data_IF_609479719887
#
_entry.id   IF_609479719887
#
_cell.length_a   1.000
_cell.length_b   1.000
_cell.length_c   1.000
_cell.angle_alpha   90.00
_cell.angle_beta   90.00
_cell.angle_gamma   90.00
#
_symmetry.space_group_name_H-M   'P 1'
#
loop_
_entity.id
_entity.type
_entity.pdbx_description
1 polymer ?
#
# COMPACT_ATOMS: atom_id res chain seq x y z
N UNK A 1 -26.32 -14.05 -33.00
CA UNK A 1 -25.22 -12.75 -32.93
C UNK A 1 -25.06 -12.22 -31.57
N UNK A 2 -24.32 -12.16 -31.30
CA UNK A 2 -23.43 -11.65 -29.98
C UNK A 2 -23.78 -12.38 -28.35
N UNK A 3 -23.36 -13.41 -28.13
CA UNK A 3 -23.47 -14.16 -27.26
C UNK A 3 -23.14 -12.93 -26.18
N UNK A 4 -23.62 -13.20 -24.90
CA UNK A 4 -23.32 -12.04 -23.69
C UNK A 4 -21.93 -12.93 -23.52
N UNK A 5 -20.87 -12.08 -23.32
CA UNK A 5 -19.51 -12.88 -22.92
C UNK A 5 -19.90 -11.87 -21.83
N UNK A 6 -19.51 -12.92 -20.41
CA UNK A 6 -19.79 -12.28 -19.01
C UNK A 6 -18.14 -11.70 -19.09
N UNK A 7 -18.24 -10.01 -18.77
CA UNK A 7 -17.23 -8.92 -18.89
C UNK A 7 -16.18 -9.12 -17.59
N UNK A 8 -16.17 -10.24 -16.94
CA UNK A 8 -15.09 -10.40 -16.00
C UNK A 8 -14.20 -11.84 -15.99
N UNK A 9 -14.59 -12.04 -17.17
CA UNK A 9 -13.29 -13.34 -17.63
C UNK A 9 -11.75 -12.82 -17.82
N UNK A 10 -11.59 -13.12 -16.85
CA UNK A 10 -9.79 -12.66 -17.02
C UNK A 10 -9.32 -13.36 -18.23
N UNK A 11 -9.51 -12.87 -19.44
CA UNK A 11 -8.71 -13.40 -21.16
C UNK A 11 -7.59 -14.52 -20.45
N UNK A 12 -7.71 -16.03 -20.36
CA UNK A 12 -6.80 -16.95 -20.52
C UNK A 12 -6.10 -17.62 -22.22
N UNK A 13 -5.47 -16.51 -22.51
CA UNK A 13 -5.00 -17.16 -23.93
C UNK A 13 -3.54 -17.98 -23.85
N UNK A 14 -4.11 -18.95 -24.67
CA UNK A 14 -2.70 -20.00 -24.46
C UNK A 14 -1.32 -18.93 -24.79
N UNK A 15 -0.61 -18.75 -23.97
CA UNK A 15 1.28 -18.45 -23.93
C UNK A 15 0.80 -16.86 -23.18
N UNK A 16 -0.35 -16.47 -23.00
CA UNK A 16 -0.02 -14.76 -22.33
C UNK A 16 0.21 -15.12 -20.94
N UNK A 17 1.16 -14.21 -20.69
CA UNK A 17 1.81 -14.10 -19.20
C UNK A 17 0.82 -13.12 -18.49
N UNK A 18 1.25 -12.56 -17.29
CA UNK A 18 0.51 -12.22 -16.40
C UNK A 18 0.31 -10.70 -16.83
N UNK A 19 1.80 -9.65 -16.93
CA UNK A 19 1.64 -8.32 -17.74
C UNK A 19 0.94 -8.11 -18.86
N UNK A 20 0.92 -9.18 -19.78
CA UNK A 20 -0.12 -8.63 -21.10
C UNK A 20 -1.44 -9.19 -20.72
N UNK A 21 -1.70 -9.82 -19.80
CA UNK A 21 -3.19 -10.00 -19.64
C UNK A 21 -3.47 -8.81 -18.67
N UNK A 22 -2.89 -8.24 -18.15
CA UNK A 22 -2.78 -6.78 -17.55
C UNK A 22 -2.68 -5.69 -18.57
N UNK A 23 -2.40 -5.66 -19.10
CA UNK A 23 -1.84 -4.32 -20.00
C UNK A 23 -2.71 -4.48 -21.07
N UNK A 24 -4.01 -5.82 -21.36
CA UNK A 24 -5.18 -5.65 -22.21
C UNK A 24 -6.39 -5.70 -21.30
N UNK A 25 -6.29 -5.39 -20.02
CA UNK A 25 -7.75 -4.95 -19.18
C UNK A 25 -8.28 -3.33 -19.83
N UNK A 26 -9.01 -3.52 -20.58
CA UNK A 26 -10.03 -2.68 -20.59
C UNK A 26 -11.14 -1.97 -19.49
N UNK A 27 -9.97 -1.11 -18.63
CA UNK A 27 -10.93 -0.80 -17.36
C UNK A 27 -11.88 0.47 -17.62
N UNK A 28 -13.25 -0.20 -17.92
CA UNK A 28 -14.13 0.88 -17.91
C UNK A 28 -14.90 1.42 -16.77
N UNK A 29 -13.22 2.49 -15.69
CA UNK A 29 -13.96 3.30 -14.92
C UNK A 29 -12.99 4.47 -14.56
N UNK A 30 -13.29 6.33 -14.40
CA UNK A 30 -12.78 7.06 -14.12
C UNK A 30 -12.12 7.28 -12.55
N UNK A 31 -11.21 7.08 -12.16
CA UNK A 31 -10.06 7.33 -10.83
C UNK A 31 -11.00 6.45 -9.73
N UNK A 32 -10.80 5.38 -10.47
CA UNK A 32 -10.79 3.77 -8.90
C UNK A 32 -9.51 4.39 -8.24
N UNK A 33 -9.29 3.97 -7.22
CA UNK A 33 -8.33 3.93 -6.08
C UNK A 33 -7.51 2.84 -6.11
N UNK A 34 -6.01 2.56 -6.56
CA UNK A 34 -5.42 1.64 -7.50
C UNK A 34 -5.66 0.48 -6.12
N UNK A 35 -5.44 0.82 -4.93
CA UNK A 35 -5.40 -0.03 -3.76
C UNK A 35 -6.86 -1.00 -3.44
N UNK A 36 -8.01 -0.34 -3.98
CA UNK A 36 -8.97 -1.13 -3.63
C UNK A 36 -9.67 -2.27 -5.23
N UNK A 37 -8.62 -1.98 -6.11
CA UNK A 37 -8.48 -2.64 -7.62
C UNK A 37 -7.39 -4.09 -7.02
N UNK A 38 -6.70 -3.27 -6.47
CA UNK A 38 -5.37 -5.34 -6.27
C UNK A 38 -5.84 -5.78 -4.76
N UNK A 39 -6.86 -5.04 -4.01
CA UNK A 39 -7.92 -5.69 -3.21
C UNK A 39 -8.77 -6.90 -3.14
N UNK A 40 -9.13 -6.84 -4.48
CA UNK A 40 -10.36 -7.56 -4.57
C UNK A 40 -9.66 -9.14 -5.28
N UNK A 41 -10.58 -10.01 -4.61
CA UNK A 41 -9.93 -11.40 -4.54
C UNK A 41 -9.57 -12.37 -5.68
N UNK A 42 -11.00 -11.58 -6.25
CA UNK A 42 -10.59 -12.55 -8.08
C UNK A 42 -9.64 -11.89 -8.39
N UNK A 43 -9.02 -10.43 -8.66
CA UNK A 43 -7.73 -10.19 -9.04
C UNK A 43 -6.32 -10.45 -8.55
N UNK A 44 -6.82 -10.81 -7.48
CA UNK A 44 -5.42 -11.61 -6.33
C UNK A 44 -5.36 -12.81 -6.86
N UNK A 45 -6.15 -13.55 -7.27
CA UNK A 45 -6.57 -15.02 -7.61
C UNK A 45 -5.76 -14.83 -9.22
N UNK A 46 -5.85 -13.91 -9.87
CA UNK A 46 -5.52 -13.58 -11.66
C UNK A 46 -4.56 -13.48 -11.81
N UNK A 47 -3.79 -12.25 -10.83
CA UNK A 47 -2.98 -11.83 -11.06
C UNK A 47 -1.68 -12.19 -9.84
N UNK A 48 -1.51 -13.55 -9.08
CA UNK A 48 -0.98 -13.84 -7.70
C UNK A 48 0.93 -13.24 -7.46
N UNK A 49 1.34 -12.55 -8.95
CA UNK A 49 3.04 -12.23 -9.24
C UNK A 49 2.66 -10.79 -9.29
N UNK A 50 2.15 -10.03 -10.27
CA UNK A 50 1.43 -8.40 -9.92
C UNK A 50 1.14 -7.91 -8.62
N UNK A 51 0.16 -8.77 -7.73
CA UNK A 51 -0.35 -8.49 -6.73
C UNK A 51 0.85 -8.91 -5.96
N UNK A 52 1.12 -9.36 -5.31
CA UNK A 52 2.67 -9.26 -4.39
C UNK A 52 3.95 -8.16 -4.51
N UNK A 53 3.89 -7.76 -5.97
CA UNK A 53 4.77 -6.59 -6.95
C UNK A 53 3.85 -5.50 -6.31
N UNK A 54 2.50 -5.14 -6.44
CA UNK A 54 1.77 -3.87 -6.23
C UNK A 54 1.51 -4.02 -4.90
N UNK A 55 1.88 -4.59 -3.76
CA UNK A 55 1.56 -4.49 -2.54
C UNK A 55 2.98 -3.99 -2.16
N UNK A 56 3.70 -4.64 -2.63
CA UNK A 56 5.22 -3.90 -2.18
C UNK A 56 5.29 -2.44 -2.62
N UNK A 57 5.01 -2.09 -4.24
CA UNK A 57 4.87 -0.61 -5.08
C UNK A 57 4.33 0.04 -3.93
N UNK A 58 3.13 0.06 -3.72
CA UNK A 58 2.03 0.30 -2.98
C UNK A 58 2.22 0.88 -1.61
N UNK A 59 2.92 0.11 -0.77
CA UNK A 59 3.37 0.13 0.89
C UNK A 59 4.68 1.35 0.60
N UNK A 60 5.43 1.63 -0.24
CA UNK A 60 6.44 2.43 -0.72
C UNK A 60 5.70 3.90 -0.80
N UNK A 61 5.76 4.69 0.89
CA UNK A 61 5.54 5.91 0.99
C UNK A 61 5.96 6.78 -0.71
N UNK A 62 5.27 7.95 -1.08
CA UNK A 62 5.74 8.37 -2.15
C UNK A 62 7.30 9.81 -1.87
N UNK A 63 6.69 10.61 -0.15
CA UNK A 63 7.89 10.98 -0.16
C UNK A 63 8.63 10.74 1.18
N UNK A 64 9.63 11.69 1.69
CA UNK A 64 10.20 11.23 3.13
C UNK A 64 10.11 12.27 3.97
N UNK A 65 8.43 12.91 3.56
CA UNK A 65 7.94 13.48 4.68
C UNK A 65 6.77 12.94 5.76
N UNK A 66 7.00 11.58 5.47
CA UNK A 66 6.37 10.36 6.56
C UNK A 66 7.35 10.44 7.85
N UNK A 67 8.62 10.04 7.28
CA UNK A 67 9.66 9.90 7.99
C UNK A 67 10.06 11.03 8.64
N UNK A 68 10.37 11.89 8.03
CA UNK A 68 10.54 13.50 8.76
C UNK A 68 9.24 13.96 9.68
N UNK A 69 8.44 13.46 9.50
CA UNK A 69 7.41 13.52 10.54
C UNK A 69 7.79 12.93 11.68
N UNK A 70 8.47 11.81 11.42
CA UNK A 70 9.14 11.08 12.85
C UNK A 70 9.86 11.47 13.64
N UNK A 71 10.78 11.75 12.85
CA UNK A 71 12.10 12.45 13.22
C UNK A 71 11.63 13.88 14.17
N UNK A 72 10.84 14.69 13.66
CA UNK A 72 10.27 16.22 14.54
C UNK A 72 9.52 15.20 15.81
N UNK A 73 8.82 13.98 15.75
CA UNK A 73 8.21 13.33 16.88
C UNK A 73 9.48 13.40 17.72
N UNK A 74 10.57 12.72 17.47
CA UNK A 74 11.42 12.39 18.02
C UNK A 74 11.99 12.96 18.82
N UNK A 75 12.56 14.46 17.82
CA UNK A 75 13.27 15.31 18.40
C UNK A 75 12.34 16.37 19.39
N UNK A 76 11.20 16.02 19.66
CA UNK A 76 10.18 16.46 20.50
C UNK A 76 10.62 15.77 22.01
N UNK A 77 10.81 14.50 21.79
CA UNK A 77 11.20 13.50 22.49
C UNK A 77 11.88 13.32 23.29
N UNK A 78 13.44 13.63 22.32
CA UNK A 78 14.43 14.02 23.03
C UNK A 78 14.95 15.10 23.23
N UNK A 79 14.94 15.78 23.98
CA UNK A 79 14.99 17.10 24.05
C UNK A 79 16.02 17.32 25.60
N UNK A 80 17.04 18.81 25.37
CA UNK A 80 18.07 18.85 26.04
C UNK A 80 17.91 18.70 27.23
N UNK A 81 16.44 19.20 27.82
CA UNK A 81 15.99 18.60 29.51
C UNK A 81 15.77 17.14 29.79
N UNK A 82 15.70 16.19 28.56
CA UNK A 82 15.55 15.38 28.57
C UNK A 82 16.40 14.15 27.85
N UNK A 83 17.25 14.43 27.84
CA UNK A 83 18.87 14.29 27.41
C UNK A 83 19.40 12.82 28.02
N UNK A 84 18.42 11.99 29.55
CA UNK A 84 19.32 11.17 30.10
C UNK A 84 18.05 10.16 30.07
N UNK A 85 17.45 10.07 28.67
CA UNK A 85 16.69 8.89 28.20
C UNK A 85 17.18 7.51 27.55
N UNK A 86 17.20 6.93 27.85
CA UNK A 86 18.07 5.23 27.35
C UNK A 86 17.42 5.15 25.91
N UNK A 87 18.10 4.50 25.50
CA UNK A 87 17.25 4.70 23.62
C UNK A 87 16.22 3.41 23.58
N UNK A 88 16.40 2.59 24.44
CA UNK A 88 15.01 1.83 24.39
C UNK A 88 13.91 2.52 24.86
N UNK A 89 13.79 3.72 25.93
CA UNK A 89 12.75 4.45 26.20
C UNK A 89 12.45 5.07 24.85
N UNK A 90 13.15 6.15 24.55
CA UNK A 90 13.24 6.64 23.36
C UNK A 90 12.03 5.69 22.01
N UNK A 91 12.69 4.86 21.61
CA UNK A 91 11.93 3.94 20.92
C UNK A 91 10.65 3.66 21.14
N UNK A 92 10.40 3.28 22.71
CA UNK A 92 8.89 2.68 22.79
C UNK A 92 8.10 3.92 22.64
N UNK A 93 8.11 5.24 23.28
CA UNK A 93 8.16 6.21 23.11
C UNK A 93 7.63 6.96 21.57
N UNK A 94 8.44 6.28 20.73
CA UNK A 94 8.31 7.07 19.01
C UNK A 94 7.20 5.69 19.03
N UNK A 95 7.59 4.55 19.21
CA UNK A 95 6.56 3.22 18.74
C UNK A 95 4.85 3.76 19.38
N UNK A 96 4.68 4.23 20.42
CA UNK A 96 3.53 4.58 21.46
C UNK A 96 2.77 5.49 20.65
N UNK A 97 3.87 6.69 20.51
CA UNK A 97 3.19 7.91 19.73
C UNK A 97 2.61 7.94 18.19
N UNK A 98 3.51 6.74 17.84
CA UNK A 98 2.86 6.48 16.09
C UNK A 98 1.70 5.69 16.52
N UNK A 99 1.47 4.92 17.28
CA UNK A 99 -0.09 4.23 17.27
C UNK A 99 -0.85 4.81 17.67
N UNK A 100 -1.10 5.84 18.52
CA UNK A 100 -1.92 6.62 18.93
C UNK A 100 -2.22 7.83 17.81
N UNK A 101 -1.21 8.25 17.16
CA UNK A 101 -1.41 9.26 16.05
C UNK A 101 -2.18 8.18 14.64
N UNK A 102 -2.03 6.97 14.41
CA UNK A 102 -2.81 6.13 13.49
C UNK A 102 -4.32 5.68 14.34
N UNK A 103 -4.44 5.80 15.59
CA UNK A 103 -5.97 5.70 16.04
C UNK A 103 -6.79 6.75 15.73
N UNK A 104 -6.07 8.32 16.10
CA UNK A 104 -6.81 9.61 15.47
C UNK A 104 -7.28 9.92 14.69
N UNK A 105 -6.42 9.33 13.24
CA UNK A 105 -6.87 9.52 11.56
C UNK A 105 -8.19 8.40 11.33
N UNK A 106 -8.75 7.55 11.83
CA UNK A 106 -9.55 6.57 11.49
C UNK A 106 -11.25 7.18 12.43
#
# INVERSE_FOLDING_TARGET
MLQLMDKNEIVKEPGMNEIDRYNALTVEEEYTNPLTFWQQQHIQLAYPTLYRLAKRTFAVPCSSAVVERQFSAAGQIVTQRRSNLDLSTVNNLIFLRSIENSKRQI
#
